data_IF_181779942288
#
_entry.id   IF_181779942288
#
_cell.length_a   1.000
_cell.length_b   1.000
_cell.length_c   1.000
_cell.angle_alpha   90.00
_cell.angle_beta   90.00
_cell.angle_gamma   90.00
#
_symmetry.space_group_name_H-M   'P 1'
#
loop_
_entity.id
_entity.type
_entity.pdbx_description
1 polymer ?
#
# COMPACT_ATOMS: atom_id res chain seq x y z
N UNK A 1 0.50 10.32 -21.48
CA UNK A 1 -0.14 10.50 -21.64
C UNK A 1 0.25 10.69 -21.56
N UNK A 2 0.01 10.48 -21.82
CA UNK A 2 -0.08 10.05 -20.90
C UNK A 2 0.40 9.83 -21.64
N UNK A 3 0.65 10.40 -21.29
CA UNK A 3 0.34 10.48 -21.28
C UNK A 3 0.24 9.78 -20.80
N UNK A 4 0.85 10.31 -20.81
CA UNK A 4 0.47 9.91 -20.52
C UNK A 4 0.29 9.96 -19.99
N UNK A 5 0.80 10.40 -20.62
CA UNK A 5 0.53 9.75 -19.59
C UNK A 5 0.26 9.61 -19.51
N UNK A 6 0.77 9.62 -19.16
CA UNK A 6 0.29 9.67 -18.76
C UNK A 6 0.62 9.16 -18.42
N UNK A 7 0.07 9.53 -18.05
CA UNK A 7 0.29 9.45 -17.90
C UNK A 7 0.92 8.78 -17.41
N UNK A 8 1.28 8.77 -17.56
CA UNK A 8 1.11 8.09 -16.83
C UNK A 8 1.85 8.07 -16.44
N UNK A 9 1.15 8.35 -16.07
CA UNK A 9 1.66 8.61 -15.68
C UNK A 9 2.14 8.21 -15.18
N UNK A 10 2.62 7.61 -14.66
CA UNK A 10 2.93 6.82 -14.21
C UNK A 10 3.53 6.95 -13.57
N UNK A 11 3.85 7.14 -13.36
CA UNK A 11 3.83 7.71 -13.05
C UNK A 11 4.68 7.27 -13.03
N UNK A 12 4.86 7.86 -12.81
CA UNK A 12 5.12 8.60 -12.56
C UNK A 12 5.90 8.37 -10.77
N UNK A 13 5.56 8.41 -10.47
CA UNK A 13 6.15 8.32 -8.99
C UNK A 13 6.38 8.65 -8.04
N UNK A 14 7.04 8.89 -7.88
CA UNK A 14 7.82 10.04 -6.53
C UNK A 14 6.39 11.41 -6.29
N UNK A 15 6.29 11.54 -7.50
CA UNK A 15 5.24 12.79 -7.09
C UNK A 15 3.84 12.84 -6.63
N UNK A 16 3.57 11.24 -6.99
CA UNK A 16 2.65 11.03 -6.39
C UNK A 16 2.38 10.26 -5.75
N UNK A 17 3.62 10.04 -4.57
CA UNK A 17 3.91 9.85 -3.02
C UNK A 17 2.94 8.78 -2.69
N UNK A 18 1.95 9.47 -1.21
CA UNK A 18 1.15 8.57 -0.60
C UNK A 18 0.25 7.84 -1.96
N UNK A 19 -0.35 8.41 -2.72
CA UNK A 19 -1.51 8.00 -3.37
C UNK A 19 -0.90 6.98 -4.54
N UNK A 20 0.10 6.90 -5.17
CA UNK A 20 0.59 5.96 -5.74
C UNK A 20 0.86 5.07 -4.80
N UNK A 21 1.06 4.80 -3.90
CA UNK A 21 1.33 3.67 -2.48
C UNK A 21 0.20 3.26 -2.37
N UNK A 22 -1.10 4.30 -2.02
CA UNK A 22 -2.37 3.08 -2.38
C UNK A 22 -2.67 2.64 -3.03
N UNK A 23 -2.54 2.89 -4.43
CA UNK A 23 -2.97 2.43 -5.40
C UNK A 23 -2.52 0.70 -5.55
N UNK A 24 -0.89 1.02 -5.33
CA UNK A 24 -0.33 -0.27 -5.32
C UNK A 24 -0.51 -1.56 -4.32
N UNK A 25 -1.01 -1.18 -3.05
CA UNK A 25 -1.62 -1.68 -1.81
C UNK A 25 -2.81 -2.29 -1.67
N UNK A 26 -3.67 -0.88 -2.55
CA UNK A 26 -4.59 -1.82 -3.00
C UNK A 26 -4.57 -2.95 -3.99
N UNK A 27 -3.83 -2.64 -4.94
CA UNK A 27 -4.13 -3.46 -6.03
C UNK A 27 -3.24 -5.08 -5.38
N UNK A 28 -2.29 -5.22 -4.68
CA UNK A 28 -1.93 -6.36 -3.77
C UNK A 28 -2.61 -7.04 -3.17
N UNK A 29 -3.49 -6.24 -1.98
CA UNK A 29 -4.41 -6.47 -1.42
C UNK A 29 -5.38 -7.32 -2.09
N UNK A 30 -6.12 -6.84 -2.76
CA UNK A 30 -6.57 -7.39 -3.77
C UNK A 30 -6.95 -8.89 -4.57
N UNK A 31 -5.41 -8.91 -5.17
CA UNK A 31 -4.97 -10.17 -5.85
C UNK A 31 -4.91 -11.27 -4.27
N UNK A 32 -5.03 -10.76 -3.12
CA UNK A 32 -4.81 -12.01 -2.22
C UNK A 32 -5.88 -12.32 -1.63
N UNK A 33 -7.11 -11.34 -1.22
CA UNK A 33 -8.23 -11.27 -0.92
C UNK A 33 -9.23 -12.16 -1.40
N UNK A 34 -10.53 -13.11 -0.76
CA UNK A 34 -11.60 -13.37 -1.72
C UNK A 34 -12.56 -12.42 -2.29
N UNK A 35 -12.68 -11.61 -0.79
CA UNK A 35 -13.73 -10.24 -0.74
C UNK A 35 -13.04 -9.38 -1.34
N UNK A 36 -12.43 -8.93 -2.48
CA UNK A 36 -11.89 -8.08 -2.63
C UNK A 36 -12.77 -6.23 -2.92
N UNK A 37 -13.77 -6.46 -2.99
CA UNK A 37 -15.00 -5.53 -2.51
C UNK A 37 -14.94 -4.21 -1.36
N UNK A 38 -14.11 -5.32 -0.12
CA UNK A 38 -13.99 -4.78 1.17
C UNK A 38 -12.99 -4.27 1.43
N UNK A 39 -12.00 -4.35 0.48
CA UNK A 39 -10.34 -3.84 0.84
C UNK A 39 -10.76 -2.55 0.73
N UNK A 40 -9.79 -1.71 1.78
CA UNK A 40 -9.79 -0.14 1.89
C UNK A 40 -8.67 -0.09 2.15
N UNK A 41 -7.78 1.10 1.43
CA UNK A 41 -6.59 1.55 2.14
C UNK A 41 -6.74 3.13 2.36
N UNK A 42 -6.89 3.64 3.65
CA UNK A 42 -6.34 5.08 4.20
C UNK A 42 -5.57 5.47 4.38
N UNK A 43 -4.98 6.53 3.66
CA UNK A 43 -3.56 7.02 4.16
C UNK A 43 -3.87 8.27 4.71
N UNK A 44 -2.50 8.18 6.04
CA UNK A 44 -2.99 9.25 7.14
C UNK A 44 -1.50 9.51 7.27
N UNK A 45 -1.33 11.08 6.28
CA UNK A 45 -0.06 11.49 5.97
C UNK A 45 0.70 12.58 7.28
N UNK A 46 1.79 12.74 7.81
CA UNK A 46 2.27 13.32 8.71
C UNK A 46 3.63 14.05 7.78
N UNK A 47 4.23 14.47 8.47
CA UNK A 47 5.18 15.21 7.99
C UNK A 47 6.64 14.29 7.67
N UNK A 48 6.67 13.63 8.83
CA UNK A 48 7.91 12.60 8.32
C UNK A 48 7.66 11.16 8.41
N UNK A 49 6.14 10.78 8.89
CA UNK A 49 5.19 9.44 8.75
C UNK A 49 4.44 9.41 7.54
N UNK A 50 4.40 8.57 7.23
CA UNK A 50 3.08 8.08 6.66
C UNK A 50 2.50 6.90 6.63
N UNK A 51 1.31 6.59 7.07
CA UNK A 51 0.57 5.65 7.60
C UNK A 51 -0.09 4.85 6.89
N UNK A 52 0.01 4.28 6.21
CA UNK A 52 -1.35 3.01 5.43
C UNK A 52 -2.00 2.30 6.19
N UNK A 53 -2.78 2.62 6.25
CA UNK A 53 -3.92 2.04 7.15
C UNK A 53 -4.76 0.72 5.87
N UNK A 54 -4.58 -0.64 6.17
CA UNK A 54 -5.49 -1.75 5.27
C UNK A 54 -6.45 -2.39 6.16
N UNK A 55 -7.47 -2.27 5.27
CA UNK A 55 -8.89 -2.66 5.89
C UNK A 55 -9.00 -3.60 5.15
N UNK A 56 -9.16 -5.57 5.43
CA UNK A 56 -10.13 -6.64 4.42
C UNK A 56 -11.24 -6.74 5.13
N UNK A 57 -12.18 -7.58 4.63
CA UNK A 57 -12.71 -8.70 5.26
C UNK A 57 -11.62 -9.36 6.52
N UNK A 58 -12.49 -9.86 7.37
CA UNK A 58 -12.05 -9.92 8.76
C UNK A 58 -11.83 -11.85 8.39
N UNK A 59 -12.24 -12.73 7.52
CA UNK A 59 -12.25 -13.83 7.31
C UNK A 59 -10.53 -13.75 5.64
N UNK A 60 -10.40 -12.34 5.48
CA UNK A 60 -8.90 -12.72 4.68
C UNK A 60 -7.95 -11.54 5.28
N UNK A 61 -8.35 -11.29 6.58
CA UNK A 61 -6.43 -11.10 7.29
C UNK A 61 -5.46 -11.79 7.55
N UNK A 62 -5.80 -12.84 7.75
CA UNK A 62 -4.90 -14.01 7.19
C UNK A 62 -4.04 -14.08 6.05
N UNK A 63 -5.49 -13.95 5.24
CA UNK A 63 -4.21 -13.96 3.67
C UNK A 63 -3.13 -12.74 3.14
N UNK A 64 -3.58 -11.62 3.86
CA UNK A 64 -2.61 -10.43 3.92
C UNK A 64 -1.46 -10.14 4.78
N UNK A 65 -2.06 -11.30 5.81
CA UNK A 65 -0.73 -11.18 6.66
C UNK A 65 0.48 -12.13 6.63
N UNK A 66 -0.22 -13.61 5.76
CA UNK A 66 0.45 -14.44 5.26
C UNK A 66 1.02 -15.85 6.47
N UNK A 67 1.43 -16.47 5.92
CA UNK A 67 1.89 -17.92 6.91
C UNK A 67 3.30 -16.70 7.66
N UNK A 68 2.96 -16.76 9.03
CA UNK A 68 4.36 -16.93 9.98
C UNK A 68 4.43 -14.91 9.67
N UNK A 69 3.55 -14.45 9.04
CA UNK A 69 3.71 -13.01 8.79
C UNK A 69 4.53 -12.71 7.91
N UNK A 70 4.86 -13.46 7.04
CA UNK A 70 5.88 -13.17 5.66
C UNK A 70 5.37 -12.22 4.86
N UNK A 71 3.85 -12.76 4.21
CA UNK A 71 3.36 -11.28 3.27
C UNK A 71 3.27 -10.05 3.90
N UNK A 72 2.86 -9.70 5.33
CA UNK A 72 2.70 -8.24 6.05
C UNK A 72 4.05 -8.29 6.00
N UNK A 73 5.44 -8.54 6.06
CA UNK A 73 6.84 -8.43 6.38
C UNK A 73 7.38 -7.84 4.99
N UNK A 74 7.22 -8.79 4.15
CA UNK A 74 7.53 -8.22 2.24
C UNK A 74 7.02 -7.18 2.20
N UNK A 75 5.78 -6.50 2.72
CA UNK A 75 5.01 -5.56 1.93
C UNK A 75 5.81 -4.51 3.08
N UNK A 76 5.52 -4.40 4.37
CA UNK A 76 6.68 -3.59 5.27
C UNK A 76 7.93 -3.17 4.57
N UNK A 77 8.59 -4.25 3.93
CA UNK A 77 9.95 -4.16 3.38
C UNK A 77 9.88 -3.10 2.47
N UNK A 78 9.03 -3.52 1.54
CA UNK A 78 8.91 -3.05 0.21
C UNK A 78 8.52 -1.10 0.78
N UNK A 79 7.79 -0.77 1.67
CA UNK A 79 7.18 -0.04 1.94
C UNK A 79 8.50 1.10 2.51
N UNK A 80 8.81 0.70 3.27
CA UNK A 80 10.41 1.06 4.03
C UNK A 80 11.13 1.44 2.89
N UNK A 81 11.43 0.67 1.45
CA UNK A 81 12.50 1.33 0.61
C UNK A 81 12.01 2.66 0.19
N UNK A 82 10.66 2.19 0.03
CA UNK A 82 10.27 3.50 -0.74
C UNK A 82 9.64 4.60 -0.48
N UNK A 83 9.75 4.53 1.42
CA UNK A 83 9.71 5.77 1.84
C UNK A 83 10.95 6.45 2.19
N UNK A 84 12.25 5.31 1.72
CA UNK A 84 13.71 6.39 1.98
C UNK A 84 13.49 6.62 0.78
N UNK A 85 13.05 6.59 -0.13
CA UNK A 85 13.44 7.21 -1.30
C UNK A 85 12.77 8.52 -1.29
N UNK A 86 11.29 8.43 -0.40
CA UNK A 86 11.02 9.78 -0.36
C UNK A 86 11.07 10.77 0.83
N UNK A 87 12.13 9.90 1.35
CA UNK A 87 12.96 11.10 2.58
C UNK A 87 11.33 11.03 3.85
N UNK A 88 10.79 9.67 3.83
CA UNK A 88 9.67 10.03 4.60
C UNK A 88 9.94 8.20 5.12
N UNK A 89 9.33 7.94 6.12
CA UNK A 89 9.02 6.63 6.84
C UNK A 89 7.75 6.12 6.21
N UNK A 90 7.22 5.10 5.78
CA UNK A 90 6.29 4.58 5.44
C UNK A 90 5.89 3.28 6.09
N UNK A 91 4.52 3.48 6.90
CA UNK A 91 4.17 2.27 7.98
C UNK A 91 3.08 1.78 7.18
N UNK A 92 2.86 0.21 7.47
CA UNK A 92 1.56 -0.47 6.68
C UNK A 92 0.65 -0.87 8.00
N UNK A 93 -0.03 -0.52 8.50
CA UNK A 93 -1.22 -1.04 9.52
C UNK A 93 -2.32 -1.67 8.61
N UNK A 94 -2.07 -3.19 9.62
CA UNK A 94 -3.40 -3.97 8.86
C UNK A 94 -4.62 -4.22 10.18
N UNK A 95 -5.52 -3.35 9.88
CA UNK A 95 -6.66 -3.60 10.70
C UNK A 95 -7.41 -4.45 11.02
N UNK A 96 -7.61 -5.06 11.81
CA UNK A 96 -8.51 -6.46 11.70
C UNK A 96 -10.09 -6.08 12.65
#
# INVERSE_FOLDING_TARGET
MTDESSKNKIVYGHEYGGASMKELIEAIAMGLVDKSDDVQVRVVEGKQVTVFELRVHPDDVGKVIGRKGRTAQSLRTLLGAMGMKERKRFVLDILE
#
